data_IF_087130158645
#
_entry.id   IF_087130158645
#
_cell.length_a   1.000
_cell.length_b   1.000
_cell.length_c   1.000
_cell.angle_alpha   90.00
_cell.angle_beta   90.00
_cell.angle_gamma   90.00
#
_symmetry.space_group_name_H-M   'P 1'
#
loop_
_entity.id
_entity.type
_entity.pdbx_description
1 polymer ?
#
# COMPACT_ATOMS: atom_id res chain seq x y z
N UNK A 1 41.63 -68.21 -9.78
CA UNK A 1 40.76 -67.57 -8.54
C UNK A 1 41.93 -66.18 -8.75
N UNK A 2 41.54 -64.77 -9.69
CA UNK A 2 42.12 -63.98 -9.26
C UNK A 2 41.80 -62.88 -8.17
N UNK A 3 42.92 -62.52 -7.46
CA UNK A 3 43.10 -61.65 -6.35
C UNK A 3 42.90 -59.89 -6.78
N UNK A 4 41.25 -59.48 -7.07
CA UNK A 4 41.86 -58.13 -7.32
C UNK A 4 42.06 -57.09 -5.65
N UNK A 5 43.47 -56.35 -6.13
CA UNK A 5 43.83 -55.42 -5.08
C UNK A 5 43.55 -54.33 -5.18
N UNK A 6 42.58 -53.92 -4.38
CA UNK A 6 41.94 -52.38 -4.38
C UNK A 6 42.97 -51.40 -3.98
N UNK A 7 43.22 -51.02 -4.72
CA UNK A 7 43.89 -49.32 -4.25
C UNK A 7 43.06 -48.50 -3.29
N UNK A 8 43.56 -48.08 -2.63
CA UNK A 8 43.18 -46.96 -1.45
C UNK A 8 44.17 -45.73 -1.93
N UNK A 9 43.04 -45.01 -2.58
CA UNK A 9 43.38 -43.54 -2.63
C UNK A 9 43.64 -42.99 -1.44
N UNK A 10 44.97 -42.23 -1.38
CA UNK A 10 45.46 -41.61 -0.13
C UNK A 10 45.12 -40.40 0.68
N UNK A 11 44.81 -39.60 1.06
CA UNK A 11 43.68 -38.98 1.85
C UNK A 11 44.90 -37.92 1.99
N UNK A 12 44.10 -36.21 1.49
CA UNK A 12 45.14 -35.57 1.63
C UNK A 12 45.90 -34.47 0.71
N UNK A 13 45.28 -34.33 -0.43
CA UNK A 13 45.71 -33.20 -1.52
C UNK A 13 44.59 -32.44 -1.96
N UNK A 14 43.29 -32.69 -1.32
CA UNK A 14 42.31 -31.39 -1.69
C UNK A 14 42.45 -30.14 -1.15
N UNK A 15 43.09 -29.85 -0.28
CA UNK A 15 42.97 -28.73 0.76
C UNK A 15 43.69 -27.24 -0.01
N UNK A 16 44.68 -27.57 -0.42
CA UNK A 16 46.32 -26.70 -1.06
C UNK A 16 45.93 -25.74 -2.13
N UNK A 17 45.21 -26.36 -3.27
CA UNK A 17 44.86 -25.45 -4.16
C UNK A 17 43.67 -24.46 -4.00
N UNK A 18 43.30 -24.64 -3.20
CA UNK A 18 41.95 -24.01 -2.43
C UNK A 18 42.66 -22.51 -1.46
N UNK A 19 43.38 -22.79 -1.06
CA UNK A 19 43.79 -21.20 -0.09
C UNK A 19 44.64 -20.34 -1.19
N UNK A 20 45.48 -20.72 -2.05
CA UNK A 20 45.81 -20.27 -3.12
C UNK A 20 45.47 -19.40 -3.66
N UNK A 21 43.90 -20.40 -4.29
CA UNK A 21 42.53 -19.81 -5.43
C UNK A 21 41.85 -18.37 -4.51
N UNK A 22 42.17 -18.65 -2.78
CA UNK A 22 41.37 -17.92 -2.24
C UNK A 22 41.99 -16.56 -2.04
N UNK A 23 43.17 -16.45 -2.42
CA UNK A 23 44.44 -15.53 -2.44
C UNK A 23 43.64 -14.72 -3.48
N UNK A 24 44.38 -14.96 -4.60
CA UNK A 24 43.93 -14.89 -6.00
C UNK A 24 42.40 -13.79 -5.75
N UNK A 25 41.76 -14.23 -5.59
CA UNK A 25 40.03 -13.79 -6.18
C UNK A 25 39.47 -13.35 -4.66
N UNK A 26 40.13 -12.97 -3.99
CA UNK A 26 40.21 -12.10 -2.16
C UNK A 26 39.07 -10.87 -2.76
N UNK A 27 39.42 -9.93 -4.00
CA UNK A 27 39.40 -9.02 -3.76
C UNK A 27 37.53 -8.72 -4.80
N UNK A 28 37.74 -10.05 -5.59
CA UNK A 28 36.32 -10.60 -6.46
C UNK A 28 35.11 -10.77 -5.32
N UNK A 29 35.32 -11.54 -3.96
CA UNK A 29 34.56 -12.42 -3.12
C UNK A 29 33.91 -11.21 -2.18
N UNK A 30 34.96 -10.09 -2.17
CA UNK A 30 34.40 -8.96 -0.81
C UNK A 30 33.63 -7.88 -2.25
N UNK A 31 34.05 -7.77 -3.19
CA UNK A 31 32.92 -7.01 -4.17
C UNK A 31 31.82 -7.55 -4.39
N UNK A 32 31.89 -9.03 -4.85
CA UNK A 32 30.47 -9.87 -4.82
C UNK A 32 30.20 -9.42 -3.61
N UNK A 33 30.13 -9.73 -2.71
CA UNK A 33 29.67 -9.59 -0.70
C UNK A 33 29.21 -8.37 -0.91
N UNK A 34 30.03 -7.65 -0.67
CA UNK A 34 29.47 -5.86 -0.52
C UNK A 34 27.82 -5.55 -1.36
N UNK A 35 28.16 -5.91 -3.28
CA UNK A 35 26.63 -5.68 -3.80
C UNK A 35 25.61 -6.71 -2.95
N UNK A 36 26.05 -8.10 -2.73
CA UNK A 36 24.94 -8.96 -2.16
C UNK A 36 24.28 -7.55 -1.06
N UNK A 37 25.18 -6.90 0.15
CA UNK A 37 24.67 -6.67 0.93
C UNK A 37 24.11 -5.26 0.93
N UNK A 38 24.52 -4.50 -0.37
CA UNK A 38 23.70 -3.57 -0.71
C UNK A 38 22.81 -3.71 -0.98
N UNK A 39 22.40 -4.86 -1.90
CA UNK A 39 20.76 -5.36 -2.20
C UNK A 39 20.24 -5.90 -1.40
N UNK A 40 20.44 -6.28 -0.44
CA UNK A 40 19.51 -6.96 0.73
C UNK A 40 19.13 -5.90 1.47
N UNK A 41 20.12 -4.85 1.52
CA UNK A 41 20.08 -3.66 2.79
C UNK A 41 18.60 -2.36 1.46
N UNK A 42 18.91 -3.11 0.51
CA UNK A 42 17.97 -2.29 -0.70
C UNK A 42 16.86 -2.35 -0.55
N UNK A 43 16.78 -4.12 -0.36
CA UNK A 43 15.57 -4.59 0.09
C UNK A 43 14.51 -4.53 1.11
N UNK A 44 15.14 -4.52 2.26
CA UNK A 44 15.00 -4.13 3.49
C UNK A 44 14.59 -2.96 3.54
N UNK A 45 14.56 -1.84 2.73
CA UNK A 45 14.65 -0.44 3.30
C UNK A 45 13.20 0.08 2.82
N UNK A 46 12.28 -0.98 1.36
CA UNK A 46 10.81 -0.54 1.09
C UNK A 46 9.78 -0.90 2.44
N UNK A 47 10.11 -2.18 3.20
CA UNK A 47 8.86 -2.52 4.13
C UNK A 47 9.17 -1.78 5.24
N UNK A 48 10.18 -0.64 5.62
CA UNK A 48 10.18 -0.36 6.66
C UNK A 48 9.84 1.27 6.27
N UNK A 49 9.89 1.79 4.75
CA UNK A 49 9.05 3.07 4.23
C UNK A 49 7.60 3.24 4.54
N UNK A 50 7.40 1.70 4.11
CA UNK A 50 5.52 1.57 4.44
C UNK A 50 4.91 1.58 5.87
N UNK A 51 5.75 1.08 6.74
CA UNK A 51 5.80 0.92 7.99
C UNK A 51 5.49 2.36 8.50
N UNK A 52 6.60 3.01 8.26
CA UNK A 52 6.65 4.77 8.56
C UNK A 52 5.47 5.69 8.33
N UNK A 53 5.34 5.17 6.70
CA UNK A 53 4.31 6.17 6.55
C UNK A 53 2.74 5.91 6.83
N UNK A 54 2.79 4.36 7.27
CA UNK A 54 1.11 4.10 7.95
C UNK A 54 0.98 4.41 9.28
N UNK A 55 1.69 4.27 10.03
CA UNK A 55 2.29 4.32 11.64
C UNK A 55 1.62 5.75 11.97
N UNK A 56 1.90 6.74 10.81
CA UNK A 56 1.06 8.12 11.59
C UNK A 56 0.02 8.30 10.22
N UNK A 57 -0.78 7.51 10.39
CA UNK A 57 -2.04 7.63 9.12
C UNK A 57 -2.96 8.67 10.30
N UNK A 58 -3.60 9.39 10.04
CA UNK A 58 -4.28 10.34 10.16
C UNK A 58 -5.28 10.26 10.12
N UNK A 59 -6.55 9.35 11.13
CA UNK A 59 -7.86 9.32 10.89
C UNK A 59 -8.53 10.73 11.23
N UNK A 60 -9.40 11.50 9.63
CA UNK A 60 -10.17 12.50 9.43
C UNK A 60 -11.48 11.95 9.82
N UNK A 61 -11.83 10.70 10.49
CA UNK A 61 -13.29 10.50 10.70
C UNK A 61 -13.85 10.26 9.25
N UNK A 62 -15.17 10.11 9.91
CA UNK A 62 -16.24 9.55 8.76
C UNK A 62 -17.78 10.11 8.62
N UNK A 63 -18.42 9.83 7.98
CA UNK A 63 -19.60 10.12 8.44
C UNK A 63 -20.87 9.13 7.70
N UNK A 64 -21.93 8.68 8.37
CA UNK A 64 -23.04 7.48 7.69
C UNK A 64 -23.64 8.32 7.33
N UNK A 65 -24.26 7.31 6.17
CA UNK A 65 -25.27 7.73 5.47
C UNK A 65 -26.54 7.22 6.19
N UNK A 66 -27.61 7.41 6.28
CA UNK A 66 -29.02 6.39 6.58
C UNK A 66 -29.84 6.67 5.18
N UNK A 67 -29.46 6.05 4.46
CA UNK A 67 -30.97 6.04 3.55
C UNK A 67 -31.03 7.13 2.40
N UNK A 68 -31.41 6.17 1.09
CA UNK A 68 -32.26 7.17 0.22
C UNK A 68 -31.92 8.16 -1.15
N UNK A 69 -31.30 9.52 -0.02
CA UNK A 69 -30.93 10.16 -0.97
C UNK A 69 -28.93 10.14 -1.15
N UNK A 70 -28.43 10.36 -2.31
CA UNK A 70 -27.14 10.19 -2.36
C UNK A 70 -26.42 11.00 -1.79
N UNK A 71 -27.04 12.04 -0.72
CA UNK A 71 -26.40 12.97 -0.45
C UNK A 71 -26.63 13.99 0.89
N UNK A 72 -25.40 13.82 1.89
CA UNK A 72 -25.79 13.65 2.87
C UNK A 72 -26.58 15.11 3.76
N UNK A 73 -27.32 15.14 4.47
CA UNK A 73 -28.36 16.47 5.09
C UNK A 73 -27.22 17.53 5.09
N UNK A 74 -27.35 18.90 4.19
CA UNK A 74 -26.84 19.66 4.38
C UNK A 74 -25.94 20.16 5.48
N UNK A 75 -24.13 20.28 4.98
CA UNK A 75 -24.05 20.83 6.02
C UNK A 75 -23.61 19.93 7.39
N UNK A 76 -23.53 18.88 7.28
CA UNK A 76 -23.18 17.73 8.21
C UNK A 76 -22.00 18.55 8.92
N UNK A 77 -21.49 19.15 10.21
CA UNK A 77 -20.39 19.07 10.47
C UNK A 77 -19.26 18.55 10.03
N UNK A 78 -19.81 16.94 10.68
CA UNK A 78 -19.04 16.06 10.40
C UNK A 78 -18.17 15.62 9.22
N UNK A 79 -19.09 15.87 8.53
CA UNK A 79 -18.55 15.59 7.08
C UNK A 79 -17.53 16.64 6.69
N UNK A 80 -17.87 18.00 6.98
CA UNK A 80 -17.06 18.84 6.30
C UNK A 80 -15.32 19.08 7.46
N UNK A 81 -16.01 18.78 8.86
CA UNK A 81 -14.47 18.69 9.22
C UNK A 81 -13.80 17.59 8.57
N UNK A 82 -13.91 16.24 8.31
CA UNK A 82 -13.52 15.35 7.48
C UNK A 82 -12.98 15.74 5.86
N UNK A 83 -13.64 15.91 5.66
CA UNK A 83 -13.53 16.61 4.02
C UNK A 83 -11.96 17.52 4.08
N UNK A 84 -12.31 18.66 5.28
CA UNK A 84 -11.08 19.74 5.92
C UNK A 84 -9.84 19.05 6.13
N UNK A 85 -9.99 17.84 6.59
CA UNK A 85 -9.04 17.38 7.76
C UNK A 85 -8.03 16.68 6.76
N UNK A 86 -9.03 16.03 5.82
CA UNK A 86 -8.28 14.63 4.30
C UNK A 86 -7.95 15.96 3.21
N UNK A 87 -8.13 16.72 2.87
CA UNK A 87 -8.01 17.89 2.16
C UNK A 87 -6.62 18.39 2.38
N UNK A 88 -6.25 18.63 3.73
CA UNK A 88 -5.10 19.31 4.22
C UNK A 88 -4.04 18.12 4.55
N UNK A 89 -4.26 16.90 5.05
CA UNK A 89 -3.37 15.79 4.50
C UNK A 89 -2.99 15.64 3.92
N UNK A 90 -3.73 15.35 2.01
CA UNK A 90 -3.23 15.19 0.93
C UNK A 90 -2.33 16.34 0.48
N UNK A 91 -2.61 17.90 1.09
CA UNK A 91 -1.79 18.62 0.46
C UNK A 91 -0.25 18.78 1.10
N UNK A 92 -0.14 17.95 2.43
CA UNK A 92 1.07 18.18 3.43
C UNK A 92 1.70 16.55 2.88
N UNK A 93 0.93 15.94 1.71
CA UNK A 93 1.31 14.67 1.53
C UNK A 93 1.46 13.28 2.71
N UNK A 94 0.48 13.63 3.67
CA UNK A 94 0.89 13.12 4.88
C UNK A 94 -0.59 11.81 4.49
N UNK A 95 -0.11 10.52 5.37
CA UNK A 95 -1.21 9.41 5.20
C UNK A 95 -2.08 9.72 6.21
N UNK A 96 -3.34 9.92 5.73
CA UNK A 96 -4.92 10.14 6.07
C UNK A 96 -6.07 8.86 5.48
N UNK A 97 -6.82 9.26 6.37
CA UNK A 97 -8.32 7.91 5.86
C UNK A 97 -9.65 9.09 6.20
N UNK A 98 -10.11 8.94 5.50
CA UNK A 98 -11.67 9.29 5.94
C UNK A 98 -12.84 7.99 5.18
N UNK A 99 -13.85 7.85 5.90
CA UNK A 99 -14.78 7.39 5.54
C UNK A 99 -16.58 7.52 5.30
N UNK A 100 -16.95 6.64 4.38
CA UNK A 100 -18.52 7.20 4.52
C UNK A 100 -19.13 5.56 3.97
N UNK A 101 -20.38 5.41 5.26
CA UNK A 101 -20.75 4.72 4.81
C UNK A 101 -22.51 4.51 4.57
N UNK A 102 -23.24 4.04 3.36
CA UNK A 102 -24.60 4.06 3.33
C UNK A 102 -25.14 2.65 3.52
N UNK A 103 -26.29 2.92 3.93
CA UNK A 103 -26.90 1.71 4.09
C UNK A 103 -27.90 1.35 3.02
N UNK A 104 -28.91 0.67 2.22
CA UNK A 104 -29.73 0.70 1.36
C UNK A 104 -30.62 -1.01 1.69
N UNK A 105 -31.89 -0.89 1.62
CA UNK A 105 -32.60 -2.10 2.06
C UNK A 105 -31.79 -3.67 1.18
N UNK A 106 -31.16 -3.20 0.19
CA UNK A 106 -30.54 -4.74 -0.47
C UNK A 106 -29.68 -4.54 0.10
N UNK A 107 -28.48 -3.65 0.99
CA UNK A 107 -27.37 -3.83 1.15
C UNK A 107 -26.79 -2.62 1.78
N UNK A 108 -25.20 -2.22 1.85
CA UNK A 108 -24.60 -1.34 2.59
C UNK A 108 -23.14 -1.18 1.85
N UNK A 109 -22.49 -0.31 1.57
CA UNK A 109 -21.49 0.09 1.07
C UNK A 109 -20.76 0.88 1.75
N UNK A 110 -19.98 0.56 2.29
CA UNK A 110 -18.82 1.56 2.73
C UNK A 110 -17.59 1.89 2.16
N UNK A 111 -17.44 3.48 1.67
CA UNK A 111 -16.30 4.19 1.03
C UNK A 111 -15.54 4.38 1.84
N UNK A 112 -13.94 3.66 1.65
CA UNK A 112 -12.75 4.56 2.45
C UNK A 112 -11.57 5.49 1.51
N UNK A 113 -11.70 6.25 1.58
CA UNK A 113 -10.26 7.18 0.91
C UNK A 113 -9.23 7.42 1.76
N UNK A 114 -7.92 6.99 1.04
CA UNK A 114 -6.97 7.05 1.71
C UNK A 114 -6.35 8.67 0.91
N UNK A 115 -4.77 9.20 1.54
CA UNK A 115 -4.18 9.80 1.00
C UNK A 115 -3.08 9.14 1.80
N UNK A 116 -1.97 8.83 0.95
CA UNK A 116 -0.31 8.31 1.52
C UNK A 116 1.03 9.38 0.60
N UNK A 117 1.39 9.18 1.38
CA UNK A 117 3.00 9.55 0.68
C UNK A 117 4.21 8.38 -0.24
N UNK A 118 3.58 8.59 -1.43
CA UNK A 118 4.72 7.35 -2.41
C UNK A 118 5.34 8.16 -2.73
N UNK A 119 6.85 8.14 -2.35
CA UNK A 119 8.39 8.11 -2.68
C UNK A 119 8.43 9.56 -2.99
N UNK A 120 7.93 10.93 -2.38
CA UNK A 120 7.87 12.19 -2.70
C UNK A 120 6.41 12.48 -3.68
N UNK A 121 5.67 11.62 -3.96
CA UNK A 121 4.38 12.07 -4.77
C UNK A 121 3.36 11.02 -3.70
N UNK A 122 1.95 12.51 -3.74
CA UNK A 122 0.99 12.18 -2.37
C UNK A 122 -0.25 11.09 -3.08
N UNK A 123 -0.23 9.54 -3.27
CA UNK A 123 -1.21 9.09 -3.49
C UNK A 123 -2.86 9.21 -3.01
N UNK A 124 -3.73 8.81 -3.92
CA UNK A 124 -5.10 8.64 -3.49
C UNK A 124 -5.50 7.31 -4.16
N UNK A 125 -6.29 6.95 -3.06
CA UNK A 125 -7.03 5.91 -3.65
C UNK A 125 -8.34 5.54 -2.41
N UNK A 126 -9.48 4.86 -3.32
CA UNK A 126 -10.81 4.46 -2.79
C UNK A 126 -10.84 3.20 -2.28
N UNK A 127 -11.29 2.91 -1.48
CA UNK A 127 -11.48 1.49 -0.98
C UNK A 127 -13.33 1.34 -1.08
N UNK A 128 -13.92 0.69 -1.75
CA UNK A 128 -15.46 0.46 -1.88
C UNK A 128 -15.25 -1.04 -1.39
N UNK A 129 -16.05 -1.41 -0.04
CA UNK A 129 -16.63 -2.39 0.62
C UNK A 129 -18.36 -2.58 0.35
N UNK A 130 -19.06 -3.18 -0.51
CA UNK A 130 -19.93 -3.52 -0.91
C UNK A 130 -20.55 -4.87 -0.15
N UNK A 131 -21.71 -4.88 0.47
CA UNK A 131 -22.24 -5.78 1.29
C UNK A 131 -23.60 -6.02 0.71
N UNK A 132 -24.07 -7.20 0.05
CA UNK A 132 -25.44 -7.50 0.18
C UNK A 132 -26.30 -8.02 0.76
N UNK A 133 -27.12 -7.97 1.04
CA UNK A 133 -27.75 -8.92 2.57
C UNK A 133 -29.18 -9.76 1.75
N UNK A 134 -29.00 -9.62 0.73
CA UNK A 134 -29.90 -11.16 -0.16
C UNK A 134 -29.09 -12.37 -0.39
N UNK A 135 -27.71 -12.50 0.37
CA UNK A 135 -26.81 -13.60 0.08
C UNK A 135 -25.88 -13.42 -0.99
N UNK A 136 -25.45 -12.23 -1.36
CA UNK A 136 -24.70 -11.76 -2.58
C UNK A 136 -23.47 -11.46 -2.16
N UNK A 137 -22.86 -11.76 -1.14
CA UNK A 137 -21.67 -11.78 -0.11
C UNK A 137 -21.10 -10.34 0.19
N UNK A 138 -19.59 -10.13 -0.14
CA UNK A 138 -18.97 -9.06 0.31
C UNK A 138 -18.52 -8.37 -0.72
N UNK A 139 -18.14 -7.79 -2.00
CA UNK A 139 -17.19 -7.19 -2.69
C UNK A 139 -16.40 -6.05 -2.38
N UNK A 140 -14.91 -6.60 -2.28
CA UNK A 140 -14.20 -5.35 -1.94
C UNK A 140 -13.46 -4.62 -3.45
N UNK A 141 -13.48 -3.62 -3.92
CA UNK A 141 -12.67 -2.96 -4.58
C UNK A 141 -12.38 -1.67 -4.81
N UNK A 142 -10.65 -1.21 -5.46
CA UNK A 142 -9.88 -0.26 -4.60
C UNK A 142 -9.40 0.42 -6.08
N UNK A 143 -9.66 1.49 -5.90
CA UNK A 143 -9.43 2.43 -7.23
C UNK A 143 -8.53 3.68 -6.69
N UNK A 144 -7.53 3.74 -7.64
CA UNK A 144 -6.29 4.70 -7.64
C UNK A 144 -6.90 6.15 -8.35
N UNK A 145 -6.67 7.44 -7.33
CA UNK A 145 -6.83 7.92 -8.16
C UNK A 145 -6.15 9.24 -8.69
N UNK A 146 -5.72 10.28 -9.43
CA UNK A 146 -4.58 10.82 -9.64
C UNK A 146 -4.47 11.97 -9.10
N UNK A 147 -5.75 12.65 -8.80
CA UNK A 147 -6.32 13.99 -8.40
C UNK A 147 -7.09 14.25 -7.38
N UNK A 148 -7.10 15.16 -6.19
CA UNK A 148 -8.07 15.95 -5.36
C UNK A 148 -8.47 17.31 -5.33
N UNK A 149 -9.52 17.25 -6.10
CA UNK A 149 -9.97 19.10 -5.72
C UNK A 149 -10.97 19.08 -4.87
N UNK A 150 -10.87 20.36 -3.75
CA UNK A 150 -11.89 21.04 -3.45
C UNK A 150 -12.86 21.66 -4.09
N UNK A 151 -14.38 21.90 -3.86
CA UNK A 151 -14.99 22.38 -4.38
C UNK A 151 -15.97 22.76 -3.00
N UNK A 152 -16.72 23.40 -3.37
CA UNK A 152 -18.54 24.51 -2.76
C UNK A 152 -19.34 23.05 -2.46
N UNK A 153 -19.30 22.44 -3.37
CA UNK A 153 -20.12 20.89 -3.10
C UNK A 153 -19.94 19.52 -2.75
N UNK A 154 -18.22 19.66 -2.62
CA UNK A 154 -17.57 18.41 -1.80
C UNK A 154 -16.19 18.25 -2.54
N UNK A 155 -15.74 17.35 -1.87
CA UNK A 155 -14.33 16.58 -2.44
C UNK A 155 -14.75 15.66 -4.13
N UNK A 156 -13.78 16.24 -4.95
CA UNK A 156 -13.81 15.73 -6.11
C UNK A 156 -12.70 14.75 -6.12
N UNK A 157 -12.55 13.48 -6.29
CA UNK A 157 -12.02 12.61 -6.87
C UNK A 157 -11.88 12.47 -8.67
N UNK A 158 -10.39 12.76 -9.11
CA UNK A 158 -10.51 12.53 -10.42
C UNK A 158 -9.78 11.95 -10.93
N UNK A 159 -10.37 11.52 -12.36
CA UNK A 159 -9.05 10.41 -13.15
C UNK A 159 -9.17 9.34 -12.24
N UNK A 160 -10.12 8.85 -11.68
CA UNK A 160 -10.38 7.13 -10.64
C UNK A 160 -10.10 6.04 -11.77
N UNK A 161 -8.58 4.99 -11.64
CA UNK A 161 -9.33 3.90 -12.49
C UNK A 161 -10.42 3.18 -12.17
N UNK A 162 -10.56 2.78 -13.33
CA UNK A 162 -12.12 1.97 -13.85
C UNK A 162 -13.18 3.12 -13.13
N UNK A 163 -13.58 4.17 -13.27
CA UNK A 163 -14.52 4.31 -12.85
C UNK A 163 -14.44 6.09 -13.01
N UNK A 164 -15.18 6.87 -13.76
CA UNK A 164 -14.51 9.02 -14.11
C UNK A 164 -14.30 9.16 -12.76
N UNK A 165 -14.76 10.06 -11.81
CA UNK A 165 -14.64 11.07 -11.12
C UNK A 165 -15.74 10.75 -9.75
N UNK A 166 -15.38 10.51 -8.37
CA UNK A 166 -16.11 10.08 -7.71
C UNK A 166 -15.95 11.40 -6.76
N UNK A 167 -17.18 12.20 -6.32
CA UNK A 167 -17.67 12.83 -5.58
C UNK A 167 -17.69 12.46 -4.02
N UNK A 168 -16.98 13.06 -3.43
CA UNK A 168 -17.76 13.30 -1.79
C UNK A 168 -18.14 14.54 -1.48
N UNK A 169 -19.57 14.39 -1.72
CA UNK A 169 -20.36 15.69 -1.14
C UNK A 169 -20.68 16.02 0.00
N UNK A 170 -20.58 16.62 0.10
CA UNK A 170 -21.38 17.66 2.09
C UNK A 170 -21.82 18.38 1.85
N UNK A 171 -22.39 19.62 1.13
CA UNK A 171 -23.34 20.66 0.73
C UNK A 171 -24.52 20.13 -0.20
N UNK A 172 -25.45 20.16 0.28
CA UNK A 172 -26.89 19.67 -0.34
C UNK A 172 -28.03 20.62 0.44
#
# INVERSE_FOLDING_TARGET
MHAYVKKRNPPGKENSGLRLWLRRYRWIVLMISLIITLTLLGFMVQPVYFAVTHSNELNCGGSRQVEVFRSYPKGNPAAINAATCFFQAHQQCRAATMYTSSMDPSGGSTRTFYTANNLGSCSLSIEIDVRSFDGGGTTIRRLDCMSLLHKSDGLHFLNCRDVHDEVFSYAF
#
